data_IF_161992395431
#
_entry.id   IF_161992395431
#
_cell.length_a   1.000
_cell.length_b   1.000
_cell.length_c   1.000
_cell.angle_alpha   90.00
_cell.angle_beta   90.00
_cell.angle_gamma   90.00
#
_symmetry.space_group_name_H-M   'P 1'
#
loop_
_entity.id
_entity.type
_entity.pdbx_description
1 polymer ?
#
# COMPACT_ATOMS: atom_id res chain seq x y z
N UNK A 1 8.61 -34.26 -23.14
CA UNK A 1 8.30 -33.20 -23.39
C UNK A 1 9.51 -32.20 -22.96
N UNK A 2 10.16 -31.50 -23.31
CA UNK A 2 11.55 -30.46 -22.85
C UNK A 2 10.80 -29.66 -22.28
N UNK A 3 10.82 -29.59 -20.61
CA UNK A 3 10.82 -28.25 -19.76
C UNK A 3 11.63 -27.44 -20.27
N UNK A 4 11.13 -26.24 -21.50
CA UNK A 4 11.85 -25.08 -21.35
C UNK A 4 11.83 -24.13 -20.30
N UNK A 5 12.74 -23.78 -18.88
CA UNK A 5 12.59 -23.08 -18.08
C UNK A 5 12.03 -21.60 -18.60
N UNK A 6 11.79 -21.04 -17.98
CA UNK A 6 11.43 -19.67 -18.42
C UNK A 6 13.43 -19.20 -18.18
N UNK A 7 14.08 -18.36 -19.30
CA UNK A 7 15.36 -17.48 -18.73
C UNK A 7 15.14 -16.37 -18.94
N UNK A 8 15.00 -15.06 -18.03
CA UNK A 8 14.92 -13.72 -18.09
C UNK A 8 16.01 -12.80 -19.35
N UNK A 9 15.36 -12.14 -19.89
CA UNK A 9 16.33 -11.50 -21.47
C UNK A 9 17.48 -11.47 -20.91
N UNK A 10 17.97 -10.54 -19.94
CA UNK A 10 18.97 -10.10 -19.10
C UNK A 10 19.85 -10.63 -18.71
N UNK A 11 19.48 -12.49 -18.47
CA UNK A 11 20.34 -13.28 -18.22
C UNK A 11 20.46 -14.04 -19.58
N UNK A 12 20.40 -13.96 -20.49
CA UNK A 12 20.07 -14.25 -21.83
C UNK A 12 21.56 -13.90 -22.69
N UNK A 13 21.10 -12.06 -22.25
CA UNK A 13 22.29 -11.01 -22.41
C UNK A 13 23.87 -11.59 -22.28
N UNK A 14 23.94 -12.20 -21.07
CA UNK A 14 24.74 -12.28 -20.18
C UNK A 14 25.55 -11.08 -19.63
N UNK A 15 26.41 -11.35 -18.60
CA UNK A 15 26.82 -9.77 -17.86
C UNK A 15 26.34 -9.73 -16.92
N UNK A 16 25.36 -10.47 -15.73
CA UNK A 16 25.12 -10.65 -14.82
C UNK A 16 24.76 -11.86 -14.35
N UNK A 17 25.27 -11.62 -12.71
CA UNK A 17 24.76 -12.65 -11.25
C UNK A 17 22.92 -12.98 -11.33
N UNK A 18 22.59 -14.03 -11.81
CA UNK A 18 20.84 -13.81 -11.39
C UNK A 18 20.87 -14.80 -10.40
N UNK A 19 20.29 -13.77 -9.28
CA UNK A 19 19.97 -13.92 -7.94
C UNK A 19 18.69 -14.39 -7.70
N UNK A 20 17.88 -15.07 -8.70
CA UNK A 20 16.93 -15.64 -8.46
C UNK A 20 16.78 -16.79 -8.89
N UNK A 21 17.64 -17.26 -9.45
CA UNK A 21 17.74 -19.14 -9.96
C UNK A 21 18.83 -19.81 -10.15
N UNK A 22 19.65 -19.37 -8.78
CA UNK A 22 21.16 -19.70 -8.72
C UNK A 22 21.31 -21.43 -8.27
N UNK A 23 20.42 -22.39 -7.49
CA UNK A 23 20.11 -22.88 -7.02
C UNK A 23 19.74 -24.43 -8.56
N UNK A 24 19.69 -23.63 -9.55
CA UNK A 24 19.60 -24.24 -10.92
C UNK A 24 21.15 -24.69 -11.53
N UNK A 25 21.75 -25.15 -11.14
CA UNK A 25 22.98 -25.03 -11.62
C UNK A 25 22.78 -26.45 -12.80
N UNK A 26 22.91 -26.31 -14.35
CA UNK A 26 23.33 -26.77 -15.35
C UNK A 26 24.76 -27.54 -14.90
N UNK A 27 24.70 -28.78 -14.56
CA UNK A 27 25.78 -29.40 -14.87
C UNK A 27 26.91 -29.13 -16.01
N UNK A 28 27.92 -28.26 -15.68
CA UNK A 28 28.75 -27.61 -16.64
C UNK A 28 28.95 -29.07 -17.49
N UNK A 29 29.07 -28.66 -18.93
CA UNK A 29 29.62 -29.42 -19.97
C UNK A 29 30.80 -28.92 -19.92
N UNK A 30 31.79 -30.41 -19.61
CA UNK A 30 33.24 -30.43 -19.65
C UNK A 30 33.65 -30.07 -20.96
N UNK A 31 34.22 -28.81 -20.92
CA UNK A 31 35.33 -28.11 -21.71
C UNK A 31 36.76 -28.63 -21.14
N UNK A 32 37.30 -29.63 -21.88
CA UNK A 32 38.99 -29.91 -21.67
C UNK A 32 39.35 -28.79 -21.76
N UNK A 33 40.48 -28.34 -20.59
CA UNK A 33 41.51 -27.83 -20.37
C UNK A 33 42.60 -26.79 -21.25
N UNK A 34 42.78 -26.05 -20.91
CA UNK A 34 44.72 -25.61 -21.02
C UNK A 34 44.94 -24.66 -20.47
N UNK A 35 46.36 -24.82 -19.07
CA UNK A 35 46.60 -23.32 -18.86
C UNK A 35 47.26 -23.18 -17.36
N UNK A 36 47.91 -23.07 -17.13
CA UNK A 36 47.69 -22.69 -15.39
C UNK A 36 48.50 -21.43 -14.98
N UNK A 37 48.67 -21.23 -14.61
CA UNK A 37 49.69 -20.12 -13.48
C UNK A 37 49.23 -18.49 -12.98
N UNK A 38 48.95 -18.29 -11.73
CA UNK A 38 48.92 -17.17 -10.96
C UNK A 38 48.70 -17.53 -9.47
N UNK A 39 49.62 -17.05 -7.91
CA UNK A 39 49.82 -17.29 -6.95
C UNK A 39 48.66 -16.26 -6.24
N UNK A 40 48.43 -16.38 -4.86
CA UNK A 40 47.30 -15.25 -4.20
C UNK A 40 47.45 -14.28 -4.05
N UNK A 41 46.95 -13.15 -3.79
CA UNK A 41 47.36 -11.80 -2.95
C UNK A 41 46.30 -12.17 -1.97
N UNK A 42 46.83 -11.77 -0.78
CA UNK A 42 45.73 -11.60 0.17
C UNK A 42 46.27 -10.33 0.85
N UNK A 43 44.75 -10.11 0.61
CA UNK A 43 44.51 -8.42 1.13
C UNK A 43 43.29 -8.71 2.38
N UNK A 44 44.52 -8.10 3.46
CA UNK A 44 43.72 -7.80 4.57
C UNK A 44 42.50 -6.44 4.46
N UNK A 45 41.31 -6.70 4.85
CA UNK A 45 40.17 -5.23 4.58
C UNK A 45 40.24 -5.08 6.73
N UNK A 46 40.72 -3.77 6.90
CA UNK A 46 40.58 -3.11 8.09
C UNK A 46 38.71 -2.48 8.03
N UNK A 47 38.11 -2.95 9.47
CA UNK A 47 36.97 -2.32 9.47
C UNK A 47 37.01 -0.53 9.96
N UNK A 48 36.05 -0.12 9.37
CA UNK A 48 35.75 1.15 9.25
C UNK A 48 34.49 1.40 10.02
N UNK A 49 34.22 1.22 11.76
CA UNK A 49 32.99 1.97 11.96
C UNK A 49 33.00 3.81 11.94
N UNK A 50 31.73 4.04 11.21
CA UNK A 50 31.27 5.30 11.24
C UNK A 50 30.46 5.31 12.16
N UNK A 51 30.69 5.75 13.34
CA UNK A 51 29.64 6.33 14.27
C UNK A 51 29.12 7.65 13.82
N UNK A 52 27.77 8.03 13.56
CA UNK A 52 27.37 9.76 13.54
C UNK A 52 26.65 9.91 14.25
N UNK A 53 26.99 10.66 15.26
CA UNK A 53 26.51 11.34 16.53
C UNK A 53 25.24 12.10 15.82
N UNK A 54 23.90 12.02 16.09
CA UNK A 54 23.34 13.36 16.05
C UNK A 54 23.15 14.23 17.24
N UNK A 55 23.90 15.09 17.37
CA UNK A 55 23.85 16.67 18.08
C UNK A 55 22.65 17.01 18.20
N UNK A 56 21.56 16.60 19.54
CA UNK A 56 20.48 16.96 19.43
C UNK A 56 20.28 18.26 20.25
N UNK A 57 19.97 19.28 19.79
CA UNK A 57 19.54 21.11 20.14
C UNK A 57 18.37 21.01 20.65
N UNK A 58 17.97 21.07 22.19
CA UNK A 58 17.38 21.30 22.67
C UNK A 58 16.42 22.53 22.37
N UNK A 59 14.81 22.74 21.95
CA UNK A 59 14.36 23.71 21.86
C UNK A 59 13.25 23.43 22.26
N UNK A 60 13.13 24.41 23.91
CA UNK A 60 12.05 24.43 24.63
C UNK A 60 11.04 25.18 23.61
N UNK A 61 9.70 24.82 23.58
CA UNK A 61 8.48 25.71 23.37
C UNK A 61 7.40 24.98 24.11
N UNK A 62 7.21 26.12 25.38
CA UNK A 62 5.56 25.80 25.64
C UNK A 62 4.83 27.07 24.81
N UNK A 63 3.97 26.51 23.81
CA UNK A 63 2.64 27.46 22.92
C UNK A 63 1.73 26.49 22.80
N UNK A 64 1.02 26.04 23.89
CA UNK A 64 -0.62 25.54 23.23
C UNK A 64 -1.29 26.74 22.26
N UNK A 65 -1.06 26.81 20.71
CA UNK A 65 -1.42 27.22 20.17
C UNK A 65 -2.38 26.65 19.03
N UNK A 66 -4.03 26.73 19.12
CA UNK A 66 -4.73 26.30 17.99
C UNK A 66 -4.13 25.85 17.07
N UNK A 67 -4.73 24.91 16.53
CA UNK A 67 -4.43 24.15 15.00
C UNK A 67 -4.76 24.91 14.05
N UNK A 68 -5.28 26.06 13.91
CA UNK A 68 -5.95 27.20 13.09
C UNK A 68 -4.47 27.80 12.50
N UNK A 69 -3.38 27.74 12.19
CA UNK A 69 -2.49 28.63 11.25
C UNK A 69 -1.84 27.23 10.43
N UNK A 70 -2.40 26.00 10.90
CA UNK A 70 -1.83 24.90 9.35
C UNK A 70 -3.09 24.86 8.51
N UNK A 71 -4.13 24.88 8.77
CA UNK A 71 -5.15 24.79 7.96
C UNK A 71 -5.41 25.49 6.87
N UNK A 72 -5.13 27.43 7.35
CA UNK A 72 -4.80 28.23 6.49
C UNK A 72 -3.55 28.25 5.28
N UNK A 73 -2.64 28.02 5.92
CA UNK A 73 -1.14 27.17 5.18
C UNK A 73 -1.49 26.31 4.17
N UNK A 74 -1.94 25.66 4.51
CA UNK A 74 -2.54 24.13 3.76
C UNK A 74 -3.70 24.38 2.58
N UNK A 75 -4.26 25.43 3.12
CA UNK A 75 -5.23 25.60 1.97
C UNK A 75 -4.70 26.32 1.04
N UNK A 76 -4.24 27.59 1.64
CA UNK A 76 -3.48 28.37 0.06
C UNK A 76 -2.69 27.96 -0.61
N UNK A 77 -1.92 27.22 0.00
CA UNK A 77 -0.64 26.47 -0.76
C UNK A 77 -1.17 25.05 -1.31
N UNK A 78 -2.59 24.55 -1.48
CA UNK A 78 -2.95 23.72 -1.85
C UNK A 78 -4.22 24.29 -2.85
N UNK A 79 -4.89 25.12 -2.86
CA UNK A 79 -5.24 26.34 -3.31
C UNK A 79 -4.07 26.86 -5.05
N UNK A 80 -3.60 26.93 -4.93
CA UNK A 80 -2.45 27.40 -5.56
C UNK A 80 -1.56 26.08 -6.66
N UNK A 81 -1.95 24.71 -5.76
CA UNK A 81 -1.24 23.69 -6.63
C UNK A 81 -2.53 23.39 -7.86
N UNK A 82 -3.85 23.61 -7.59
CA UNK A 82 -4.49 22.55 -7.98
C UNK A 82 -5.39 23.95 -9.25
N UNK A 83 -4.76 25.35 -9.02
CA UNK A 83 -5.54 26.48 -9.56
C UNK A 83 -6.94 26.78 -9.02
N UNK A 84 -7.48 27.64 -9.83
CA UNK A 84 -8.61 28.27 -9.15
C UNK A 84 -9.90 26.78 -9.43
N UNK A 85 -9.63 26.21 -9.82
CA UNK A 85 -10.85 24.76 -10.30
C UNK A 85 -11.51 24.16 -9.39
N UNK A 86 -11.05 24.09 -8.53
CA UNK A 86 -11.85 23.80 -7.15
C UNK A 86 -13.10 24.18 -6.82
N UNK A 87 -14.13 24.61 -7.37
CA UNK A 87 -15.33 24.95 -7.03
C UNK A 87 -15.87 23.96 -7.10
N UNK A 88 -15.40 22.52 -8.11
CA UNK A 88 -16.49 21.94 -8.72
C UNK A 88 -16.08 20.33 -7.46
N UNK A 89 -15.35 20.56 -6.90
CA UNK A 89 -15.05 19.35 -5.68
C UNK A 89 -15.53 19.69 -4.18
N UNK A 90 -15.66 21.35 -4.12
CA UNK A 90 -16.52 21.38 -2.73
C UNK A 90 -18.30 21.15 -2.84
N UNK A 91 -18.32 21.83 -4.12
CA UNK A 91 -20.40 21.78 -4.37
C UNK A 91 -20.64 19.92 -4.27
N UNK A 92 -19.61 19.01 -4.93
CA UNK A 92 -19.75 17.56 -4.59
C UNK A 92 -20.18 16.94 -3.01
N UNK A 93 -19.49 17.35 -2.01
CA UNK A 93 -19.57 17.74 -0.47
C UNK A 93 -20.84 18.42 -0.26
N UNK A 94 -21.49 19.37 -0.92
CA UNK A 94 -22.62 19.95 -0.04
C UNK A 94 -24.05 19.62 -0.95
N UNK A 95 -23.99 18.95 -2.26
CA UNK A 95 -25.59 18.87 -2.96
C UNK A 95 -25.80 17.88 -2.51
N UNK A 96 -25.68 16.71 -1.65
CA UNK A 96 -25.96 15.76 -1.34
C UNK A 96 -27.25 15.64 -0.63
N UNK A 97 -28.45 16.74 -0.59
CA UNK A 97 -29.74 16.51 -0.93
C UNK A 97 -30.86 16.14 -1.36
N UNK A 98 -31.45 15.10 -1.59
CA UNK A 98 -32.36 14.31 -2.47
C UNK A 98 -33.43 15.19 -2.89
N UNK A 99 -33.46 15.68 -3.99
CA UNK A 99 -35.12 16.27 -4.58
C UNK A 99 -35.58 14.98 -5.02
N UNK A 100 -36.05 13.94 -4.57
CA UNK A 100 -37.46 13.37 -5.28
C UNK A 100 -38.44 13.90 -6.05
N UNK A 101 -38.67 14.59 -7.18
CA UNK A 101 -39.91 14.63 -8.03
C UNK A 101 -39.91 13.77 -9.48
N UNK A 102 -41.04 13.03 -9.08
CA UNK A 102 -41.73 11.93 -9.95
C UNK A 102 -42.11 12.82 -11.31
N UNK A 103 -41.93 12.89 -12.23
CA UNK A 103 -42.12 13.07 -13.36
C UNK A 103 -42.22 12.44 -14.68
N UNK A 104 -43.34 11.91 -15.13
CA UNK A 104 -43.30 10.89 -16.51
C UNK A 104 -42.59 11.56 -17.66
N UNK A 105 -41.96 10.97 -18.47
CA UNK A 105 -41.24 11.31 -19.74
C UNK A 105 -40.38 10.83 -20.48
N UNK A 106 -40.91 11.22 -21.86
CA UNK A 106 -40.62 9.90 -23.08
C UNK A 106 -39.41 9.96 -23.29
N UNK A 107 -39.38 8.50 -23.77
CA UNK A 107 -37.94 7.66 -23.81
C UNK A 107 -36.86 8.42 -24.70
N UNK A 108 -36.01 9.71 -24.21
CA UNK A 108 -35.02 10.16 -24.87
C UNK A 108 -33.66 10.12 -24.21
N UNK A 109 -32.88 9.29 -24.60
CA UNK A 109 -31.52 8.13 -23.61
C UNK A 109 -31.22 9.85 -22.89
N UNK A 110 -31.10 9.36 -21.73
CA UNK A 110 -30.57 10.29 -20.55
C UNK A 110 -29.04 11.02 -21.21
N UNK A 111 -28.84 12.60 -21.39
CA UNK A 111 -27.31 12.76 -21.20
C UNK A 111 -26.09 12.26 -20.23
N UNK A 112 -25.69 12.02 -21.47
CA UNK A 112 -23.94 11.27 -20.88
C UNK A 112 -23.82 12.21 -19.72
N UNK A 113 -23.75 11.27 -18.32
CA UNK A 113 -23.17 11.90 -16.95
C UNK A 113 -21.76 12.11 -17.51
N UNK A 114 -20.72 13.23 -17.32
CA UNK A 114 -19.20 13.55 -17.39
C UNK A 114 -18.80 12.21 -16.57
N UNK A 115 -17.90 11.57 -17.19
CA UNK A 115 -17.26 10.82 -16.17
C UNK A 115 -16.42 11.57 -14.79
N UNK A 116 -16.60 10.67 -13.31
CA UNK A 116 -15.86 11.67 -12.65
C UNK A 116 -14.39 11.40 -12.95
N UNK A 117 -13.40 11.73 -11.92
CA UNK A 117 -11.96 11.29 -11.52
C UNK A 117 -11.99 9.98 -11.13
N UNK A 118 -12.95 9.55 -10.69
CA UNK A 118 -13.08 8.21 -10.00
C UNK A 118 -13.42 7.37 -11.15
N UNK A 119 -14.08 7.49 -12.08
CA UNK A 119 -14.59 6.96 -12.80
C UNK A 119 -13.17 6.58 -13.62
N UNK A 120 -12.50 7.32 -14.32
CA UNK A 120 -11.34 7.64 -15.05
C UNK A 120 -10.32 6.89 -14.18
N UNK A 121 -10.21 6.51 -13.33
CA UNK A 121 -9.04 5.72 -12.45
C UNK A 121 -9.75 4.20 -12.73
N UNK A 122 -10.89 3.74 -11.90
CA UNK A 122 -11.09 2.54 -12.15
C UNK A 122 -11.23 1.94 -13.64
N UNK A 123 -11.55 2.44 -14.97
CA UNK A 123 -11.35 2.36 -15.88
C UNK A 123 -10.24 1.66 -16.30
N UNK A 124 -8.72 1.39 -15.71
CA UNK A 124 -8.03 1.30 -15.05
C UNK A 124 -7.57 0.40 -14.87
N UNK A 125 -8.51 -0.31 -14.02
CA UNK A 125 -8.42 -1.51 -13.55
C UNK A 125 -8.03 -2.77 -14.26
N UNK A 126 -7.08 -3.44 -13.77
CA UNK A 126 -7.27 -4.90 -13.99
C UNK A 126 -8.20 -6.09 -13.80
N UNK A 127 -9.04 -5.81 -12.54
CA UNK A 127 -9.58 -6.69 -12.17
C UNK A 127 -10.80 -5.54 -11.77
N UNK A 128 -11.99 -5.53 -12.30
CA UNK A 128 -13.02 -4.57 -12.15
C UNK A 128 -14.17 -5.50 -11.48
N UNK A 129 -14.54 -5.26 -9.70
CA UNK A 129 -15.65 -5.50 -8.91
C UNK A 129 -16.83 -5.75 -10.07
N UNK A 130 -17.42 -6.64 -10.38
CA UNK A 130 -18.69 -6.63 -10.64
C UNK A 130 -19.63 -5.79 -10.41
N UNK A 131 -19.84 -5.89 -8.86
CA UNK A 131 -20.88 -5.52 -8.03
C UNK A 131 -20.26 -4.15 -7.73
N UNK A 132 -19.41 -3.29 -8.22
CA UNK A 132 -18.81 -2.19 -7.31
C UNK A 132 -20.12 -1.04 -7.63
N UNK A 133 -20.47 -0.58 -6.41
CA UNK A 133 -21.31 0.07 -6.16
C UNK A 133 -21.07 1.13 -5.76
N UNK A 134 -20.52 1.88 -7.16
CA UNK A 134 -20.19 3.49 -6.92
C UNK A 134 -20.76 4.40 -5.34
N UNK A 135 -22.18 4.08 -5.09
CA UNK A 135 -22.37 4.66 -4.19
C UNK A 135 -22.09 4.21 -2.74
N UNK A 136 -21.64 3.10 -2.63
CA UNK A 136 -20.89 2.62 -1.19
C UNK A 136 -19.61 3.84 -1.19
N UNK A 137 -18.94 3.19 -2.60
CA UNK A 137 -17.38 3.67 -2.50
C UNK A 137 -17.56 5.12 -2.04
N UNK A 138 -18.42 5.72 -2.99
CA UNK A 138 -18.80 7.20 -2.44
C UNK A 138 -18.97 7.67 -0.86
N UNK A 139 -19.51 7.06 -0.56
CA UNK A 139 -20.40 7.10 0.63
C UNK A 139 -19.21 6.92 1.41
N UNK A 140 -18.63 6.22 1.45
CA UNK A 140 -17.41 5.87 2.35
C UNK A 140 -16.19 6.52 2.30
N UNK A 141 -15.91 7.43 1.20
CA UNK A 141 -14.83 7.86 1.05
C UNK A 141 -15.73 9.57 1.56
N UNK A 142 -16.95 10.00 1.95
CA UNK A 142 -17.75 11.00 2.14
C UNK A 142 -17.53 11.06 3.71
N UNK A 143 -17.95 9.60 4.05
CA UNK A 143 -17.69 9.51 5.70
C UNK A 143 -16.27 9.72 6.00
N UNK A 144 -15.31 8.92 5.18
CA UNK A 144 -14.24 9.21 5.12
C UNK A 144 -13.05 11.10 5.68
N UNK A 145 -14.15 11.73 4.60
CA UNK A 145 -13.53 13.19 4.30
C UNK A 145 -14.28 13.76 6.23
N UNK A 146 -15.42 13.04 6.60
CA UNK A 146 -15.75 14.05 7.72
C UNK A 146 -14.98 13.22 8.84
N UNK A 147 -14.88 12.55 8.87
CA UNK A 147 -13.95 11.87 10.45
C UNK A 147 -13.00 12.86 10.82
N UNK A 148 -12.32 13.26 9.93
CA UNK A 148 -10.72 14.50 10.62
C UNK A 148 -10.40 15.25 9.40
N UNK A 149 -9.66 16.38 9.87
CA UNK A 149 -8.92 16.98 8.82
C UNK A 149 -8.06 16.64 8.84
N UNK A 150 -6.94 15.27 9.21
CA UNK A 150 -6.08 14.56 8.75
C UNK A 150 -6.44 13.58 7.21
N UNK A 151 -7.37 13.83 7.39
CA UNK A 151 -8.68 12.18 6.62
C UNK A 151 -8.72 13.58 4.95
N UNK A 152 -9.17 13.90 5.59
CA UNK A 152 -9.34 15.17 4.08
C UNK A 152 -8.28 15.42 3.63
N UNK A 153 -7.17 16.17 4.50
CA UNK A 153 -5.71 16.38 3.62
C UNK A 153 -5.10 15.14 3.03
N UNK A 154 -5.29 14.14 4.04
CA UNK A 154 -4.15 12.49 3.16
C UNK A 154 -5.22 11.98 1.80
N UNK A 155 -6.45 12.27 1.88
CA UNK A 155 -7.41 11.68 0.76
C UNK A 155 -6.94 13.14 -0.72
N UNK A 156 -6.84 14.32 -0.36
CA UNK A 156 -6.41 15.08 -1.03
C UNK A 156 -5.29 14.57 -1.73
N UNK A 157 -3.88 14.96 -1.19
CA UNK A 157 -2.39 14.32 -0.85
C UNK A 157 -2.25 12.89 -2.16
N UNK A 158 -2.96 11.88 -1.45
CA UNK A 158 -3.17 10.51 -2.17
C UNK A 158 -3.95 10.85 -3.65
N UNK A 159 -4.47 11.17 -4.19
CA UNK A 159 -4.97 11.91 -5.13
C UNK A 159 -4.23 12.69 -5.77
N UNK A 160 -2.98 13.53 -5.77
CA UNK A 160 -1.88 13.88 -6.01
C UNK A 160 -1.03 13.43 -6.68
N UNK A 161 -0.72 12.28 -5.57
CA UNK A 161 0.35 11.45 -5.60
C UNK A 161 -0.21 9.97 -6.90
N UNK A 162 -1.65 9.98 -6.81
CA UNK A 162 -2.25 8.75 -8.13
C UNK A 162 -1.95 9.68 -9.30
N UNK A 163 -2.08 10.84 -9.38
CA UNK A 163 -2.45 11.42 -10.64
C UNK A 163 -0.63 11.59 -10.71
N UNK A 164 0.23 12.00 -10.16
CA UNK A 164 1.48 12.02 -10.69
C UNK A 164 1.78 10.82 -11.10
N UNK A 165 1.69 9.68 -10.43
CA UNK A 165 2.05 8.86 -10.96
C UNK A 165 1.46 8.48 -12.45
N UNK A 166 0.04 8.49 -12.48
CA UNK A 166 -0.92 8.00 -13.69
C UNK A 166 -0.60 9.27 -14.89
N UNK A 167 -0.13 10.84 -14.70
CA UNK A 167 0.82 11.72 -15.82
C UNK A 167 2.08 11.01 -15.89
N UNK A 168 2.91 10.09 -14.88
CA UNK A 168 4.43 10.23 -15.14
C UNK A 168 5.15 11.64 -14.60
N UNK A 169 4.24 12.65 -14.43
CA UNK A 169 4.65 13.71 -14.36
C UNK A 169 5.44 13.56 -12.65
N UNK A 170 6.84 13.22 -11.75
CA UNK A 170 7.15 13.23 -10.71
C UNK A 170 7.80 14.74 -10.39
N UNK A 171 7.29 15.96 -10.89
CA UNK A 171 7.94 16.75 -10.23
C UNK A 171 7.46 17.65 -9.57
N UNK A 172 6.09 16.70 -9.38
CA UNK A 172 4.96 17.46 -8.25
C UNK A 172 5.31 16.27 -7.05
N UNK A 173 6.64 15.72 -6.75
CA UNK A 173 7.18 14.61 -5.90
C UNK A 173 7.53 15.54 -4.59
N UNK A 174 8.26 16.81 -4.94
CA UNK A 174 8.57 18.11 -3.85
C UNK A 174 7.69 18.48 -3.00
N UNK A 175 6.28 18.81 -3.85
CA UNK A 175 5.32 19.08 -2.91
C UNK A 175 4.33 18.17 -2.22
N UNK A 176 4.48 17.24 -2.90
CA UNK A 176 3.88 15.79 -2.14
C UNK A 176 4.85 15.45 -1.07
N UNK A 177 5.92 15.30 -1.13
CA UNK A 177 6.61 15.47 0.37
C UNK A 177 6.63 16.34 1.25
N UNK A 178 6.51 17.59 0.66
CA UNK A 178 6.51 18.46 1.88
C UNK A 178 5.17 18.51 2.27
N UNK A 179 3.76 18.22 2.05
CA UNK A 179 2.65 18.12 2.51
C UNK A 179 2.79 17.09 2.97
N UNK A 180 3.12 15.57 3.03
CA UNK A 180 2.98 13.96 3.72
C UNK A 180 3.67 14.49 5.16
N UNK A 181 5.33 15.53 5.00
CA UNK A 181 5.76 15.91 6.40
C UNK A 181 4.86 16.84 6.95
N UNK A 182 4.05 17.74 6.46
CA UNK A 182 3.51 18.63 7.44
C UNK A 182 2.48 17.67 8.17
N UNK A 183 2.18 16.58 7.37
CA UNK A 183 0.87 16.17 7.58
C UNK A 183 1.68 15.34 9.30
N UNK A 184 2.34 14.49 9.00
CA UNK A 184 3.28 13.78 9.79
C UNK A 184 3.86 14.69 11.13
N UNK A 185 4.16 15.56 11.13
CA UNK A 185 4.74 16.59 11.93
C UNK A 185 3.38 16.62 12.62
N UNK A 186 2.36 17.04 12.41
CA UNK A 186 1.09 17.34 12.87
C UNK A 186 0.61 16.27 13.50
N UNK A 187 0.27 15.01 12.96
CA UNK A 187 -0.35 14.01 13.66
C UNK A 187 0.92 13.32 14.74
N UNK A 188 1.79 13.76 14.66
CA UNK A 188 2.90 13.05 15.92
C UNK A 188 2.92 13.89 16.83
N UNK A 189 2.75 14.90 16.51
CA UNK A 189 2.13 16.05 17.86
C UNK A 189 0.86 15.63 18.46
N UNK A 190 -0.29 15.50 17.87
CA UNK A 190 -1.29 14.92 18.49
C UNK A 190 -1.42 13.51 19.14
N UNK A 191 -0.30 12.27 18.46
CA UNK A 191 -0.44 10.94 19.39
C UNK A 191 0.54 11.30 20.46
N UNK A 192 1.35 12.20 20.58
CA UNK A 192 1.77 12.91 21.89
C UNK A 192 1.48 13.56 22.68
N UNK A 193 0.07 13.50 22.82
CA UNK A 193 -0.87 13.84 23.85
C UNK A 193 -1.49 12.89 23.72
N UNK A 194 -1.86 13.27 25.12
CA UNK A 194 -3.10 12.30 25.76
C UNK A 194 -4.64 12.23 25.30
N UNK A 195 -4.57 11.58 23.85
CA UNK A 195 -6.13 11.50 23.64
C UNK A 195 -6.73 10.32 24.15
N UNK A 196 -8.33 10.11 23.72
CA UNK A 196 -9.18 9.57 24.33
C UNK A 196 -8.50 8.33 22.89
N UNK A 197 -8.90 6.90 23.72
CA UNK A 197 -8.75 5.64 23.12
C UNK A 197 -9.29 5.84 21.74
N UNK A 198 -10.14 6.51 21.05
CA UNK A 198 -11.20 6.17 19.65
C UNK A 198 -10.39 7.21 19.04
N UNK A 199 -9.77 8.30 19.62
CA UNK A 199 -9.04 9.32 18.68
C UNK A 199 -7.60 9.07 18.57
N UNK A 200 -7.26 8.31 20.06
CA UNK A 200 -5.73 7.48 19.47
C UNK A 200 -6.06 6.64 18.42
N UNK A 201 -7.16 5.58 18.02
CA UNK A 201 -7.07 4.75 17.26
C UNK A 201 -7.21 5.77 16.03
N UNK A 202 -8.22 6.59 15.68
CA UNK A 202 -8.12 7.50 14.38
C UNK A 202 -7.08 7.79 13.96
N UNK A 203 -6.54 8.30 14.81
CA UNK A 203 -4.46 8.85 14.60
C UNK A 203 -3.84 7.79 14.23
N UNK A 204 -3.87 6.54 14.79
CA UNK A 204 -2.96 5.23 14.26
C UNK A 204 -3.22 5.48 13.01
N UNK A 205 -4.50 4.96 11.98
CA UNK A 205 -4.82 5.07 11.52
C UNK A 205 -4.86 6.45 10.09
N UNK A 206 -4.80 7.35 10.33
CA UNK A 206 -4.08 8.32 9.73
C UNK A 206 -2.67 8.36 9.59
N UNK A 207 -1.84 7.87 10.73
CA UNK A 207 -0.65 7.90 10.69
C UNK A 207 -0.04 6.33 9.33
N UNK A 208 -0.78 5.40 9.73
CA UNK A 208 -0.20 4.43 8.69
C UNK A 208 -0.62 4.70 7.46
N UNK A 209 -1.83 5.34 6.88
CA UNK A 209 -2.42 6.26 5.72
C UNK A 209 -0.86 7.02 5.18
N UNK A 210 -0.89 7.92 5.78
CA UNK A 210 0.44 9.21 5.50
C UNK A 210 1.76 8.33 4.92
N UNK A 211 2.25 7.37 5.86
CA UNK A 211 3.41 6.24 6.09
C UNK A 211 3.25 5.54 4.64
N UNK A 212 1.91 5.00 3.84
CA UNK A 212 1.98 4.11 2.87
C UNK A 212 2.34 5.09 1.81
N UNK A 213 1.29 6.14 1.56
CA UNK A 213 1.65 7.45 0.79
C UNK A 213 3.10 7.94 0.42
N UNK A 214 3.94 7.94 1.51
CA UNK A 214 5.03 8.05 1.73
C UNK A 214 5.98 6.92 1.12
N UNK A 215 5.43 5.85 1.67
CA UNK A 215 6.60 4.93 0.69
C UNK A 215 6.34 4.80 -0.60
N UNK A 216 5.02 5.03 -1.66
CA UNK A 216 4.96 5.31 -2.51
C UNK A 216 5.65 6.68 -3.40
N UNK A 217 5.79 7.85 -2.88
CA UNK A 217 7.27 8.61 -3.50
C UNK A 217 8.17 8.63 -3.01
N UNK A 218 8.44 7.67 -2.13
CA UNK A 218 10.00 7.56 -1.54
C UNK A 218 10.69 6.46 -2.46
N UNK A 219 12.16 7.22 -2.55
CA UNK A 219 13.33 6.01 -3.29
C UNK A 219 12.89 4.82 -2.68
N UNK A 220 12.91 3.67 -3.76
CA UNK A 220 12.82 2.33 -3.13
C UNK A 220 13.96 1.57 -2.18
N UNK A 221 14.96 2.08 -1.94
CA UNK A 221 16.02 1.94 -1.25
C UNK A 221 15.49 2.37 0.27
N UNK A 222 14.20 3.26 0.29
CA UNK A 222 14.40 3.57 1.50
C UNK A 222 13.16 3.03 2.21
N UNK A 223 12.00 2.84 1.11
CA UNK A 223 10.81 2.10 1.76
C UNK A 223 10.61 0.70 3.17
N UNK A 224 11.75 -0.09 2.82
CA UNK A 224 11.87 -0.90 3.88
C UNK A 224 11.73 -0.29 5.01
N UNK A 225 12.68 0.70 5.11
CA UNK A 225 13.22 1.24 6.84
C UNK A 225 11.56 2.12 6.93
N UNK A 226 11.19 2.57 6.21
CA UNK A 226 10.33 3.27 6.00
C UNK A 226 8.81 2.23 6.34
N UNK A 227 8.74 1.55 6.03
CA UNK A 227 7.59 0.27 6.57
C UNK A 227 8.12 -0.77 7.96
N UNK A 228 9.52 -0.44 8.27
CA UNK A 228 9.92 -1.00 9.32
C UNK A 228 9.58 -0.09 10.87
N UNK A 229 9.69 1.30 10.54
CA UNK A 229 9.52 2.56 11.52
C UNK A 229 7.91 2.25 12.03
N UNK A 230 7.31 1.45 10.81
CA UNK A 230 5.73 2.18 11.27
C UNK A 230 5.01 0.70 11.72
N UNK A 231 5.99 -0.67 11.88
CA UNK A 231 5.57 -1.67 12.77
C UNK A 231 4.94 -1.99 13.89
N UNK A 232 5.23 -0.58 14.93
CA UNK A 232 4.95 -0.76 16.37
C UNK A 232 3.70 0.03 16.29
N UNK A 233 3.73 1.15 15.48
CA UNK A 233 1.89 1.91 15.04
C UNK A 233 0.81 0.81 14.01
N UNK A 234 1.59 -0.06 13.53
CA UNK A 234 0.70 -0.99 12.62
C UNK A 234 0.05 -2.01 13.62
N UNK A 235 0.87 -3.18 14.62
CA UNK A 235 0.44 -3.39 15.27
C UNK A 235 -0.49 -3.19 16.49
N UNK A 236 -0.16 -1.79 16.92
CA UNK A 236 -1.11 -1.08 18.07
C UNK A 236 -2.30 -1.07 17.37
N UNK A 237 -2.50 -0.66 16.53
CA UNK A 237 -3.35 -0.52 15.37
C UNK A 237 -4.45 -1.75 15.23
N UNK A 238 -3.59 -3.23 15.05
CA UNK A 238 -4.17 -4.32 15.03
C UNK A 238 -4.57 -5.04 16.12
N UNK A 239 -4.39 -4.68 17.13
CA UNK A 239 -4.67 -5.38 18.48
C UNK A 239 -5.76 -4.33 19.19
N UNK A 240 -5.85 -2.77 18.85
CA UNK A 240 -7.49 -2.34 19.11
C UNK A 240 -8.58 -2.59 18.40
N UNK A 241 -7.92 -4.28 17.54
CA UNK A 241 -9.51 -4.43 17.08
C UNK A 241 -9.35 -6.15 17.47
N UNK A 242 -10.11 -6.36 18.46
CA UNK A 242 -10.43 -7.83 19.04
C UNK A 242 -10.49 -8.56 17.81
N UNK A 243 -11.62 -7.94 17.57
CA UNK A 243 -12.59 -8.75 16.18
C UNK A 243 -11.47 -9.27 14.80
N UNK A 244 -10.04 -8.91 15.10
CA UNK A 244 -9.64 -9.50 14.07
C UNK A 244 -8.81 -11.02 14.20
N UNK A 245 -8.83 -11.30 15.78
CA UNK A 245 -8.49 -12.77 16.27
C UNK A 245 -9.37 -13.82 16.43
N UNK A 246 -8.66 -14.82 15.78
CA UNK A 246 -9.78 -15.91 15.72
C UNK A 246 -9.01 -16.39 17.45
N UNK A 247 -10.16 -17.30 18.28
CA UNK A 247 -9.59 -17.31 19.42
C UNK A 247 -8.60 -18.58 19.86
N UNK A 248 -8.07 -19.03 18.66
CA UNK A 248 -6.96 -20.03 18.57
C UNK A 248 -5.73 -19.46 18.16
N UNK A 249 -5.88 -18.06 17.84
CA UNK A 249 -4.35 -17.23 16.97
C UNK A 249 -3.25 -17.09 18.08
N UNK A 250 -2.25 -17.52 17.58
CA UNK A 250 -1.23 -17.17 17.99
C UNK A 250 -0.71 -15.38 17.50
N UNK A 251 -0.50 -14.93 18.48
CA UNK A 251 -0.58 -13.18 18.01
C UNK A 251 0.90 -13.22 17.59
N UNK A 252 1.25 -13.72 16.78
CA UNK A 252 2.72 -13.57 16.37
C UNK A 252 3.14 -13.79 14.88
N UNK A 253 1.64 -13.88 14.54
CA UNK A 253 1.08 -14.27 12.79
C UNK A 253 -0.09 -12.98 12.71
N UNK A 254 -0.41 -11.69 11.57
CA UNK A 254 -1.16 -11.46 11.78
C UNK A 254 -2.34 -12.03 10.63
N UNK A 255 -3.33 -12.13 11.41
CA UNK A 255 -4.46 -12.68 10.50
C UNK A 255 -5.27 -11.54 9.17
N UNK A 256 -4.34 -12.52 8.04
CA UNK A 256 -4.73 -11.34 6.98
C UNK A 256 -5.83 -11.71 6.40
N UNK A 257 -6.64 -12.80 6.21
CA UNK A 257 -7.77 -12.92 5.81
C UNK A 257 -8.83 -12.07 6.23
N UNK A 258 -8.77 -12.06 7.66
CA UNK A 258 -9.62 -11.40 8.79
C UNK A 258 -9.25 -9.43 8.55
N UNK A 259 -8.31 -9.61 8.51
CA UNK A 259 -7.45 -7.62 8.05
C UNK A 259 -8.31 -7.62 6.54
N UNK A 260 -7.78 -8.00 5.74
CA UNK A 260 -8.78 -7.67 4.48
C UNK A 260 -10.28 -7.76 4.13
N UNK A 261 -10.98 -8.55 4.77
CA UNK A 261 -12.46 -7.94 5.16
C UNK A 261 -13.09 -7.13 6.31
N UNK A 262 -11.96 -6.97 6.93
CA UNK A 262 -12.01 -5.56 7.86
C UNK A 262 -12.59 -3.90 7.10
N UNK A 263 -12.92 -3.25 8.41
CA UNK A 263 -13.09 -1.94 8.38
C UNK A 263 -12.08 -1.07 8.40
N UNK A 264 -10.46 -1.57 8.36
CA UNK A 264 -9.12 -1.72 8.95
C UNK A 264 -8.56 -1.46 7.39
N UNK A 265 -8.94 -0.71 6.67
CA UNK A 265 -8.77 -0.65 5.14
C UNK A 265 -6.82 -0.24 4.95
N UNK A 266 -7.21 0.69 5.65
CA UNK A 266 -5.23 1.51 5.65
C UNK A 266 -4.70 -0.05 6.14
N UNK A 267 -4.66 -0.47 7.14
CA UNK A 267 -4.10 -1.55 7.62
C UNK A 267 -3.68 -2.93 6.92
N UNK A 268 -4.90 -3.32 5.95
CA UNK A 268 -5.18 -4.22 4.50
C UNK A 268 -3.82 -3.36 3.78
N UNK A 269 -4.20 -2.11 3.44
CA UNK A 269 -3.09 -1.88 2.64
C UNK A 269 -1.74 -1.61 2.79
N UNK A 270 -1.60 -1.32 4.32
CA UNK A 270 -0.48 -1.56 4.74
C UNK A 270 0.24 -2.77 4.53
N UNK A 271 -0.34 -4.19 4.39
CA UNK A 271 -0.08 -5.26 4.53
C UNK A 271 0.20 -5.73 2.61
N UNK A 272 -1.05 -5.08 2.19
CA UNK A 272 -0.25 -4.73 0.65
C UNK A 272 0.82 -4.77 0.09
N UNK A 273 1.20 -3.17 0.62
CA UNK A 273 2.60 -2.78 0.14
C UNK A 273 3.51 -3.18 1.20
N UNK A 274 3.70 -4.09 2.20
CA UNK A 274 4.65 -5.04 2.37
C UNK A 274 4.81 -5.74 1.67
N UNK A 275 4.05 -6.72 1.14
CA UNK A 275 4.03 -7.86 0.34
C UNK A 275 4.99 -7.51 -0.91
N UNK A 276 3.77 -6.62 -1.72
CA UNK A 276 4.29 -6.35 -2.80
C UNK A 276 5.76 -5.49 -2.70
N UNK A 277 6.43 -5.15 -1.71
CA UNK A 277 7.62 -4.32 -1.65
C UNK A 277 8.58 -5.68 -1.27
N UNK A 278 8.30 -6.78 -0.51
CA UNK A 278 8.96 -7.80 -0.26
C UNK A 278 9.07 -8.17 -1.76
N UNK A 279 8.20 -8.58 -2.54
CA UNK A 279 8.41 -9.28 -3.84
C UNK A 279 9.47 -8.76 -4.47
N UNK A 280 9.06 -6.99 -4.69
CA UNK A 280 9.73 -6.52 -5.80
C UNK A 280 10.96 -6.42 -5.59
N UNK A 281 11.93 -6.57 -4.04
CA UNK A 281 12.74 -6.57 -3.89
C UNK A 281 13.73 -7.21 -3.53
N UNK A 282 12.85 -8.73 -3.72
CA UNK A 282 13.50 -9.66 -2.80
C UNK A 282 14.57 -9.54 -1.04
N UNK A 283 13.42 -8.42 -0.81
CA UNK A 283 13.41 -8.49 0.46
C UNK A 283 12.75 -8.93 1.52
N UNK A 284 12.79 -9.89 2.81
CA UNK A 284 11.75 -10.76 4.06
C UNK A 284 10.74 -9.57 3.82
N UNK A 285 9.31 -9.73 3.99
CA UNK A 285 8.25 -9.02 4.37
C UNK A 285 8.50 -8.53 5.74
N UNK A 286 7.90 -7.36 6.17
CA UNK A 286 8.02 -6.97 7.53
C UNK A 286 7.39 -7.78 8.64
N UNK A 287 6.22 -8.34 8.38
CA UNK A 287 5.67 -8.98 9.32
C UNK A 287 4.95 -10.48 9.01
N UNK A 288 4.50 -11.43 9.45
CA UNK A 288 4.24 -12.93 9.26
C UNK A 288 3.04 -12.34 9.02
N UNK A 289 2.15 -12.93 8.17
CA UNK A 289 0.89 -13.16 7.91
C UNK A 289 0.54 -14.14 8.09
N UNK A 290 -1.06 -14.48 8.60
CA UNK A 290 -1.38 -15.88 8.56
C UNK A 290 -2.08 -15.94 7.59
N UNK A 291 -1.96 -16.76 6.46
CA UNK A 291 -3.18 -17.06 5.11
C UNK A 291 -3.88 -17.90 5.32
N UNK A 292 -4.19 -18.33 6.21
CA UNK A 292 -5.06 -19.41 6.67
C UNK A 292 -6.66 -18.91 6.22
N UNK A 293 -7.63 -19.62 5.45
CA UNK A 293 -8.74 -18.68 5.20
C UNK A 293 -9.40 -19.10 6.14
N UNK A 294 -9.88 -18.42 6.88
CA UNK A 294 -11.15 -19.00 8.07
C UNK A 294 -12.27 -18.67 7.30
N UNK A 295 -12.63 -17.69 6.61
CA UNK A 295 -14.18 -17.53 5.83
C UNK A 295 -13.48 -16.95 4.62
N UNK A 296 -14.34 -17.30 3.66
CA UNK A 296 -14.73 -16.62 2.27
C UNK A 296 -14.87 -15.19 2.98
N UNK A 297 -13.95 -14.44 1.91
CA UNK A 297 -14.24 -13.11 1.67
C UNK A 297 -15.74 -12.28 0.74
N UNK A 298 -16.39 -11.61 2.09
CA UNK A 298 -17.61 -11.21 1.05
C UNK A 298 -17.02 -10.21 -0.11
N UNK A 299 -17.19 -10.22 -0.96
CA UNK A 299 -17.16 -9.83 -2.64
C UNK A 299 -17.36 -8.25 -2.15
N UNK A 300 -17.49 -7.96 -1.04
CA UNK A 300 -17.87 -6.29 -0.74
C UNK A 300 -17.18 -5.66 -0.12
N UNK A 301 -15.84 -6.15 0.25
CA UNK A 301 -14.73 -5.11 1.21
C UNK A 301 -14.06 -4.01 0.23
N UNK A 302 -14.38 -2.93 1.56
CA UNK A 302 -13.68 -1.59 0.74
C UNK A 302 -12.36 -1.26 -0.03
N UNK A 303 -11.45 -2.68 0.49
CA UNK A 303 -10.01 -2.97 0.65
C UNK A 303 -9.96 -3.18 -1.17
N UNK A 304 -10.50 -4.17 -1.74
CA UNK A 304 -10.66 -4.87 -2.56
C UNK A 304 -10.75 -3.60 -3.79
N UNK A 305 -11.49 -3.14 -3.79
CA UNK A 305 -11.86 -2.00 -4.47
C UNK A 305 -11.33 -1.02 -4.74
N UNK A 306 -10.90 -0.19 -3.47
CA UNK A 306 -9.85 0.99 -3.75
C UNK A 306 -8.63 0.64 -4.30
N UNK A 307 -7.56 -0.59 -4.34
CA UNK A 307 -6.55 -1.04 -4.51
C UNK A 307 -6.86 -1.76 -5.89
N UNK A 308 -7.90 -2.44 -6.44
CA UNK A 308 -8.31 -3.17 -7.77
C UNK A 308 -7.42 -4.25 -6.89
N UNK A 309 -7.40 -5.06 -6.00
CA UNK A 309 -6.36 -6.33 -6.13
C UNK A 309 -7.68 -7.34 -5.04
N UNK A 310 -7.77 -8.21 -5.64
CA UNK A 310 -8.53 -9.40 -4.83
C UNK A 310 -8.13 -9.98 -3.80
N UNK A 311 -8.55 -10.13 -2.92
CA UNK A 311 -8.42 -10.48 -1.48
C UNK A 311 -7.35 -11.70 -1.66
N UNK A 312 -7.58 -12.78 -2.33
CA UNK A 312 -6.83 -13.79 -2.88
C UNK A 312 -5.85 -13.83 -3.52
N UNK A 313 -5.19 -13.02 -4.06
CA UNK A 313 -4.18 -12.52 -4.47
C UNK A 313 -2.62 -11.46 -3.58
N UNK A 314 -3.85 -11.03 -2.78
CA UNK A 314 -2.52 -10.54 -1.54
C UNK A 314 -2.25 -11.89 -0.79
N UNK A 315 -3.33 -12.77 -0.78
CA UNK A 315 -3.03 -13.78 0.54
C UNK A 315 -2.19 -14.90 0.01
N UNK A 316 -1.99 -14.87 -1.76
CA UNK A 316 -0.35 -15.87 -2.30
C UNK A 316 0.41 -15.13 -2.52
N UNK A 317 0.25 -13.49 -2.62
CA UNK A 317 1.40 -12.83 -2.57
C UNK A 317 2.19 -13.00 -1.15
N UNK A 318 1.46 -13.16 -0.16
CA UNK A 318 2.11 -13.32 1.81
C UNK A 318 2.51 -14.84 1.72
N UNK A 319 1.98 -15.41 0.91
CA UNK A 319 2.56 -17.17 1.13
C UNK A 319 3.81 -17.28 -0.15
N UNK A 320 3.54 -16.71 -1.08
CA UNK A 320 5.03 -16.82 -1.99
C UNK A 320 6.49 -16.02 -1.06
N UNK A 321 6.11 -14.64 0.01
CA UNK A 321 7.05 -14.42 0.61
C UNK A 321 7.61 -15.25 1.87
N UNK A 322 6.39 -15.62 2.20
CA UNK A 322 6.37 -16.30 3.39
C UNK A 322 7.21 -17.71 2.76
N UNK A 323 7.26 -18.97 1.53
CA UNK A 323 7.66 -19.51 1.24
C UNK A 323 9.02 -19.49 0.78
N UNK A 324 9.67 -18.21 0.15
CA UNK A 324 10.67 -17.71 0.05
C UNK A 324 11.22 -17.62 1.01
N UNK A 325 10.99 -16.71 2.34
CA UNK A 325 12.03 -16.76 3.48
C UNK A 325 11.89 -18.31 4.44
N UNK A 326 11.19 -18.85 3.73
CA UNK A 326 11.38 -20.51 4.39
C UNK A 326 10.42 -20.31 6.20
N UNK A 327 9.69 -19.29 6.29
CA UNK A 327 8.65 -19.31 7.05
C UNK A 327 8.39 -20.92 7.76
N UNK A 328 7.94 -21.25 8.40
CA UNK A 328 7.87 -22.74 9.38
C UNK A 328 6.28 -22.98 8.95
N UNK A 329 5.93 -22.10 8.61
CA UNK A 329 4.14 -22.06 8.49
C UNK A 329 3.70 -21.89 6.66
N UNK A 330 4.78 -22.01 6.18
CA UNK A 330 4.51 -21.40 4.73
C UNK A 330 3.93 -22.45 4.22
N UNK A 331 3.04 -22.33 3.51
CA UNK A 331 2.21 -23.38 1.88
C UNK A 331 3.79 -23.70 1.50
N UNK A 332 3.62 -24.98 1.09
CA UNK A 332 4.61 -25.82 0.03
C UNK A 332 4.82 -24.99 -1.29
N UNK A 333 5.67 -24.90 -1.65
CA UNK A 333 5.82 -24.11 -3.69
C UNK A 333 5.43 -24.76 -4.50
N UNK A 334 4.89 -25.82 -4.39
CA UNK A 334 4.01 -27.24 -5.10
C UNK A 334 2.63 -26.72 -4.98
N UNK A 335 2.20 -26.28 -3.71
CA UNK A 335 0.77 -25.96 -3.66
C UNK A 335 0.20 -24.94 -3.97
N UNK A 336 1.50 -23.69 -3.44
CA UNK A 336 1.04 -22.64 -4.18
C UNK A 336 1.41 -22.50 -5.50
N UNK A 337 2.09 -22.73 -6.48
CA UNK A 337 2.17 -23.40 -8.01
C UNK A 337 0.67 -23.64 -8.95
N UNK A 338 0.13 -24.75 -7.70
CA UNK A 338 -1.12 -25.60 -7.89
C UNK A 338 -2.20 -24.78 -8.03
N UNK A 339 -2.12 -23.94 -6.85
CA UNK A 339 -3.05 -22.76 -6.72
C UNK A 339 -3.07 -22.14 -7.48
N UNK A 340 -1.99 -21.21 -8.43
CA UNK A 340 -1.95 -20.11 -9.29
C UNK A 340 -2.21 -20.78 -10.72
N UNK A 341 -1.98 -22.09 -10.71
CA UNK A 341 -2.37 -22.85 -12.27
C UNK A 341 -3.87 -22.94 -12.49
N UNK A 342 -4.74 -23.27 -11.16
CA UNK A 342 -5.96 -23.19 -11.13
C UNK A 342 -6.42 -22.42 -10.59
N UNK A 343 -6.15 -21.54 -10.28
CA UNK A 343 -6.94 -20.37 -9.93
C UNK A 343 -7.37 -19.63 -11.32
N UNK A 344 -9.21 -19.24 -10.95
CA UNK A 344 -10.35 -18.33 -11.97
C UNK A 344 -10.53 -17.82 -11.26
N UNK A 345 -10.84 -16.10 -11.41
CA UNK A 345 -11.71 -15.13 -11.19
C UNK A 345 -12.85 -15.88 -10.88
N UNK A 346 -13.93 -15.72 -9.86
CA UNK A 346 -15.27 -16.63 -9.29
C UNK A 346 -16.07 -15.05 -10.48
N UNK A 347 -17.12 -16.15 -11.21
CA UNK A 347 -17.93 -15.43 -12.27
C UNK A 347 -18.69 -14.17 -11.75
N UNK A 348 -19.32 -14.24 -10.34
CA UNK A 348 -19.78 -13.21 -9.58
C UNK A 348 -19.30 -12.09 -8.71
N UNK A 349 -17.66 -12.03 -9.26
CA UNK A 349 -16.96 -11.01 -7.80
C UNK A 349 -15.95 -10.20 -9.09
N UNK A 350 -15.78 -10.62 -10.30
CA UNK A 350 -15.20 -9.62 -11.28
C UNK A 350 -15.44 -10.14 -12.48
N UNK A 351 -15.28 -8.78 -13.14
CA UNK A 351 -15.31 -8.87 -14.83
C UNK A 351 -14.07 -8.68 -15.44
N UNK A 352 -13.73 -9.30 -16.20
CA UNK A 352 -12.50 -9.41 -16.84
C UNK A 352 -12.56 -8.36 -18.27
#
# INVERSE_FOLDING_TARGET
MRSTTPVCERCEAGGFECLGYGHNKRAAVRTTEVGPGSSPISGVLEGGDSSSRLSGSNVDKRASGSSLPLEAGLVASFRSLIGENVGALQDVAVSSTESTASSNFDSEQPPKTPKTIADKHMDRWYLKPLNYTKKRAHKDVVLRLQNSVFSRWIILVAMCVSESFRTGDMSQDTSSNFWIGCIENSLGNELAQELGPRRTQDRRIDWIHVSILKAMITPSSNVHRLLRDNIATFLQLMFSYPTLWPDDSEFTNIPLSNLLCSEAHEAAYFALVDCVYAMASGLPQQLNYDTTMHQRPSAASLYQWIHGCPTEFQLILADINACRDRFPMARDKKEIENWLLTWQPHPSDYIC
#
